data_IF_508644243266
#
_entry.id   IF_508644243266
#
_cell.length_a   1.000
_cell.length_b   1.000
_cell.length_c   1.000
_cell.angle_alpha   90.00
_cell.angle_beta   90.00
_cell.angle_gamma   90.00
#
_symmetry.space_group_name_H-M   'P 1'
#
loop_
_entity.id
_entity.type
_entity.pdbx_description
1 polymer ?
#
# COMPACT_ATOMS: atom_id res chain seq x y z
N UNK A 1 4.75 -16.41 -15.04
CA UNK A 1 6.49 -16.51 -14.35
C UNK A 1 6.67 -15.77 -13.32
N UNK A 2 7.39 -16.32 -12.12
CA UNK A 2 7.28 -15.46 -10.65
C UNK A 2 8.90 -15.06 -10.72
N UNK A 3 8.62 -13.36 -11.31
CA UNK A 3 10.18 -12.97 -11.41
C UNK A 3 10.46 -12.71 -10.05
N UNK A 4 10.19 -13.30 -8.88
CA UNK A 4 10.95 -13.40 -7.48
C UNK A 4 12.11 -13.96 -7.46
N UNK A 5 13.60 -13.67 -7.33
CA UNK A 5 14.94 -14.25 -7.27
C UNK A 5 14.35 -15.59 -6.25
N UNK A 6 15.20 -16.74 -7.48
CA UNK A 6 15.52 -18.22 -6.83
C UNK A 6 16.53 -18.42 -5.96
N UNK A 7 16.77 -17.38 -5.05
CA UNK A 7 18.61 -17.78 -4.37
C UNK A 7 18.09 -17.03 -3.05
N UNK A 8 17.64 -17.60 -2.42
CA UNK A 8 16.98 -17.03 -0.78
C UNK A 8 18.41 -16.79 -0.23
N UNK A 9 19.63 -17.50 -0.79
CA UNK A 9 21.06 -17.34 0.41
C UNK A 9 21.66 -15.89 0.01
N UNK A 10 21.02 -15.11 -0.29
CA UNK A 10 21.71 -13.11 -0.37
C UNK A 10 20.24 -12.85 -0.13
N UNK A 11 19.12 -13.14 0.45
CA UNK A 11 18.40 -11.97 0.36
C UNK A 11 19.09 -11.17 1.57
N UNK A 12 19.05 -9.78 1.89
CA UNK A 12 19.43 -8.52 2.80
C UNK A 12 18.27 -9.01 3.85
N UNK A 13 18.74 -8.64 4.61
CA UNK A 13 18.15 -9.34 6.22
C UNK A 13 16.73 -8.22 6.12
N UNK A 14 17.07 -6.88 5.42
CA UNK A 14 16.21 -6.05 5.64
C UNK A 14 15.47 -5.65 4.45
N UNK A 15 14.41 -5.58 3.81
CA UNK A 15 13.49 -5.66 2.55
C UNK A 15 12.35 -4.60 3.07
N UNK A 16 12.53 -3.46 2.15
CA UNK A 16 11.36 -2.30 2.15
C UNK A 16 11.26 -2.21 0.62
N UNK A 17 9.87 -1.20 0.22
CA UNK A 17 9.50 -1.46 -0.77
C UNK A 17 8.92 0.66 -0.84
N UNK A 18 9.08 1.03 -2.37
CA UNK A 18 8.48 2.17 -2.85
C UNK A 18 7.05 1.45 -3.28
N UNK A 19 5.89 2.20 -2.93
CA UNK A 19 4.45 1.43 -3.18
C UNK A 19 3.45 2.92 -4.14
N UNK A 20 3.57 3.72 -5.27
CA UNK A 20 3.02 4.75 -5.17
C UNK A 20 1.92 3.82 -6.12
N UNK A 21 0.76 4.65 -5.98
CA UNK A 21 -0.52 4.54 -6.91
C UNK A 21 -0.43 5.59 -8.08
N UNK A 22 -0.69 5.35 -9.31
CA UNK A 22 -0.71 6.03 -9.94
C UNK A 22 -2.11 6.77 -10.36
N UNK A 23 -2.31 7.64 -9.76
CA UNK A 23 -4.00 8.09 -9.86
C UNK A 23 -3.81 9.30 -9.51
N UNK A 24 -3.10 9.76 -9.58
CA UNK A 24 -2.76 11.72 -9.56
C UNK A 24 -0.86 11.69 -10.11
N UNK A 25 -0.83 12.68 -10.28
CA UNK A 25 0.39 13.54 -10.19
C UNK A 25 1.39 12.92 -8.75
N UNK A 26 2.47 12.61 -8.47
CA UNK A 26 3.14 12.95 -7.27
C UNK A 26 3.19 13.96 -6.88
N UNK A 27 2.92 13.57 -5.25
CA UNK A 27 2.71 15.57 -4.20
C UNK A 27 4.05 15.56 -3.69
N UNK A 28 4.34 16.40 -2.77
CA UNK A 28 5.15 16.45 -1.95
C UNK A 28 5.46 15.31 -0.93
N UNK A 29 3.99 15.02 -0.18
CA UNK A 29 3.83 13.95 0.78
C UNK A 29 4.58 12.85 0.08
N UNK A 30 4.15 12.20 -0.74
CA UNK A 30 4.86 11.34 -1.44
C UNK A 30 6.71 11.54 -1.72
N UNK A 31 6.93 12.41 -2.18
CA UNK A 31 8.35 12.42 -2.50
C UNK A 31 9.13 12.60 -1.09
N UNK A 32 8.49 13.19 0.17
CA UNK A 32 9.04 12.52 1.52
C UNK A 32 9.23 11.40 1.82
N UNK A 33 7.61 11.20 1.83
CA UNK A 33 7.96 9.29 1.64
C UNK A 33 8.89 8.41 1.12
N UNK A 34 9.14 8.91 -0.29
CA UNK A 34 10.42 8.01 -0.66
C UNK A 34 11.58 8.52 -0.16
N UNK A 35 11.82 9.64 0.20
CA UNK A 35 13.04 10.21 0.66
C UNK A 35 13.39 9.35 1.87
N UNK A 36 12.64 9.38 2.69
CA UNK A 36 12.18 8.60 4.12
C UNK A 36 12.71 7.17 3.73
N UNK A 37 12.01 6.32 3.00
CA UNK A 37 12.18 5.02 2.69
C UNK A 37 13.47 4.64 2.52
N UNK A 38 13.93 5.41 1.48
CA UNK A 38 15.18 5.49 0.66
C UNK A 38 16.62 5.44 1.64
N UNK A 39 16.40 6.77 3.08
CA UNK A 39 17.68 6.97 3.99
C UNK A 39 17.47 5.63 4.87
N UNK A 40 16.61 5.50 5.02
CA UNK A 40 16.02 3.72 6.04
C UNK A 40 16.90 2.59 5.60
N UNK A 41 16.79 2.70 4.05
CA UNK A 41 17.13 1.87 3.57
C UNK A 41 18.92 1.70 3.47
N UNK A 42 19.38 3.18 2.63
CA UNK A 42 20.56 3.41 3.51
C UNK A 42 21.53 3.07 4.45
N UNK A 43 20.24 3.58 5.34
CA UNK A 43 20.85 3.13 7.28
C UNK A 43 21.35 1.44 7.90
N UNK A 44 19.82 0.87 7.23
CA UNK A 44 19.87 -0.37 7.14
C UNK A 44 20.66 -1.41 6.43
N UNK A 45 20.98 -1.17 5.32
CA UNK A 45 21.43 -2.00 4.21
C UNK A 45 20.15 -2.88 3.98
N UNK A 46 19.26 -1.84 3.39
CA UNK A 46 17.95 -2.85 3.30
C UNK A 46 17.89 -2.75 1.60
N UNK A 47 17.80 -3.92 0.94
CA UNK A 47 17.05 -3.92 -0.71
C UNK A 47 15.83 -2.79 -0.85
N UNK A 48 15.64 -2.52 -1.88
CA UNK A 48 14.47 -1.73 -1.28
C UNK A 48 13.76 -2.21 -3.05
N UNK A 49 12.46 -2.54 -3.13
CA UNK A 49 11.56 -3.11 -4.00
C UNK A 49 10.60 -1.74 -4.98
N UNK A 50 10.39 -1.60 -6.36
CA UNK A 50 9.86 -0.55 -6.66
C UNK A 50 7.95 -1.37 -6.54
N UNK A 51 7.30 -1.33 -6.46
CA UNK A 51 5.81 -1.44 -6.58
C UNK A 51 5.04 -0.64 -7.37
N UNK A 52 4.31 -0.87 -8.15
CA UNK A 52 3.50 0.24 -9.04
C UNK A 52 1.90 -0.30 -8.26
N UNK A 53 1.13 0.27 -7.41
CA UNK A 53 -0.07 -0.03 -6.95
C UNK A 53 -1.10 0.29 -8.12
N UNK A 54 -1.01 -0.45 -9.24
CA UNK A 54 -1.69 0.12 -10.63
C UNK A 54 -3.44 -0.88 -10.20
N UNK A 55 -3.43 -1.61 -9.65
CA UNK A 55 -5.10 -2.47 -9.82
C UNK A 55 -6.24 -1.45 -10.01
N UNK A 56 -6.35 -0.65 -9.79
CA UNK A 56 -7.48 0.49 -10.13
C UNK A 56 -6.69 1.19 -11.21
N UNK A 57 -7.16 0.07 -12.64
CA UNK A 57 -6.45 0.92 -14.13
C UNK A 57 -7.39 1.85 -14.54
N UNK A 58 -8.82 2.14 -14.00
CA UNK A 58 -9.57 2.92 -14.49
C UNK A 58 -9.12 4.30 -14.05
N UNK A 59 -8.27 4.51 -13.09
CA UNK A 59 -7.66 5.46 -12.27
C UNK A 59 -6.51 6.12 -13.04
N UNK A 60 -5.49 5.19 -13.58
CA UNK A 60 -4.15 4.99 -14.20
C UNK A 60 -3.99 5.24 -15.79
N UNK A 61 -3.06 6.45 -15.09
CA UNK A 61 -2.94 7.29 -16.71
C UNK A 61 -1.54 7.33 -17.10
N UNK A 62 -0.66 7.08 -18.10
CA UNK A 62 0.95 7.12 -18.35
C UNK A 62 1.31 8.02 -17.59
N UNK A 63 0.71 9.61 -17.89
CA UNK A 63 1.26 10.53 -17.77
C UNK A 63 1.64 10.70 -16.09
N UNK A 64 0.67 9.62 -15.29
CA UNK A 64 1.15 9.83 -13.86
C UNK A 64 2.17 8.45 -13.42
N UNK A 65 2.00 7.31 -14.41
CA UNK A 65 3.33 6.48 -14.31
C UNK A 65 4.49 7.33 -14.56
N UNK A 66 4.62 7.91 -15.66
CA UNK A 66 5.64 8.50 -15.93
C UNK A 66 6.80 9.67 -14.82
N UNK A 67 5.33 10.19 -14.40
CA UNK A 67 5.68 11.27 -13.34
C UNK A 67 6.60 10.26 -12.02
N UNK A 68 5.81 9.17 -11.64
CA UNK A 68 6.63 8.30 -10.94
C UNK A 68 8.28 8.59 -11.22
N UNK A 69 8.33 7.88 -12.42
CA UNK A 69 9.94 7.66 -12.58
C UNK A 69 10.49 8.49 -12.55
N UNK A 70 9.94 9.74 -13.39
CA UNK A 70 10.12 11.32 -13.11
C UNK A 70 10.89 11.41 -11.83
N UNK A 71 10.23 11.68 -10.73
CA UNK A 71 10.25 11.85 -9.55
C UNK A 71 11.31 11.30 -8.75
N UNK A 72 11.30 9.40 -8.95
CA UNK A 72 12.58 8.64 -8.40
C UNK A 72 13.63 9.18 -9.00
N UNK A 73 13.73 9.60 -9.92
CA UNK A 73 15.23 9.95 -10.99
C UNK A 73 15.39 11.16 -10.55
N UNK A 74 14.42 12.31 -9.96
CA UNK A 74 15.29 13.79 -10.43
C UNK A 74 15.53 13.48 -8.32
N UNK A 75 15.22 12.51 -7.30
CA UNK A 75 15.29 11.98 -6.37
C UNK A 75 16.54 11.47 -5.68
N UNK A 76 17.31 10.97 -6.75
CA UNK A 76 18.27 10.37 -6.64
C UNK A 76 17.94 8.98 -6.68
N UNK A 77 16.95 8.29 -6.38
CA UNK A 77 16.13 6.87 -5.70
C UNK A 77 16.78 5.77 -6.15
N UNK A 78 17.18 4.81 -6.20
CA UNK A 78 17.30 3.57 -6.79
C UNK A 78 16.70 2.68 -6.28
N UNK A 79 16.30 1.55 -6.57
CA UNK A 79 15.90 0.23 -5.90
C UNK A 79 16.19 -1.07 -6.58
N UNK A 80 15.97 -2.21 -5.87
CA UNK A 80 16.88 -3.35 -6.41
C UNK A 80 15.83 -4.04 -7.44
N UNK A 81 14.76 -4.59 -7.51
CA UNK A 81 13.34 -5.15 -7.95
C UNK A 81 12.58 -4.69 -7.88
N UNK A 82 12.03 -4.40 -9.31
CA UNK A 82 10.60 -3.92 -9.96
C UNK A 82 10.72 -3.16 -11.40
N UNK A 83 9.98 -3.00 -11.86
CA UNK A 83 10.20 -2.09 -13.10
C UNK A 83 11.23 -0.57 -13.50
N UNK A 84 12.15 -0.73 -14.20
CA UNK A 84 13.23 0.05 -14.69
C UNK A 84 12.60 1.47 -15.20
N UNK A 85 11.69 1.33 -15.98
CA UNK A 85 11.08 2.24 -16.61
C UNK A 85 9.33 2.05 -16.69
N UNK A 86 8.55 3.40 -17.20
CA UNK A 86 7.48 3.39 -17.54
C UNK A 86 6.67 2.24 -18.32
N UNK A 87 7.87 1.85 -19.31
CA UNK A 87 7.10 0.71 -20.31
C UNK A 87 7.79 -0.65 -19.71
N UNK A 88 8.21 -0.90 -18.53
CA UNK A 88 7.99 -1.95 -18.18
C UNK A 88 6.80 -2.78 -17.05
N UNK A 89 6.41 -1.24 -16.89
CA UNK A 89 5.38 -1.39 -15.55
C UNK A 89 4.02 -2.70 -15.94
N UNK A 90 3.93 -2.72 -16.88
CA UNK A 90 2.48 -3.63 -17.70
C UNK A 90 2.88 -5.01 -17.45
N UNK A 91 4.49 -5.66 -17.47
CA UNK A 91 4.86 -6.59 -16.83
C UNK A 91 5.00 -6.92 -15.21
N UNK A 92 4.89 -5.67 -14.77
CA UNK A 92 4.69 -5.99 -13.03
C UNK A 92 3.39 -5.42 -12.61
N UNK A 93 2.66 -5.41 -13.42
CA UNK A 93 1.02 -5.08 -12.69
C UNK A 93 0.42 -5.87 -12.24
N UNK A 94 -0.31 -5.38 -10.86
CA UNK A 94 -1.00 -5.85 -10.22
C UNK A 94 -2.10 -6.28 -10.53
N UNK A 95 -2.67 -6.10 -12.12
CA UNK A 95 -3.56 -6.83 -12.87
C UNK A 95 -2.79 -8.55 -13.39
N UNK A 96 -1.50 -8.82 -13.46
CA UNK A 96 -1.29 -10.13 -14.10
C UNK A 96 -0.71 -10.92 -12.71
N UNK A 97 -1.33 -10.71 -11.21
CA UNK A 97 -1.27 -11.22 -10.13
C UNK A 97 -2.86 -11.86 -9.22
N UNK A 98 -3.76 -11.07 -10.37
CA UNK A 98 -5.18 -11.38 -9.80
C UNK A 98 -5.75 -12.60 -9.38
N UNK A 99 -5.08 -13.72 -10.41
CA UNK A 99 -4.76 -15.05 -9.32
C UNK A 99 -4.37 -15.73 -8.37
N UNK A 100 -3.61 -14.72 -7.57
CA UNK A 100 -2.82 -14.52 -6.57
C UNK A 100 -3.85 -14.48 -5.58
N UNK A 101 -4.24 -13.14 -6.11
CA UNK A 101 -5.18 -12.33 -5.08
C UNK A 101 -6.34 -13.12 -4.87
N UNK A 102 -7.09 -13.80 -5.82
CA UNK A 102 -8.26 -15.00 -6.02
C UNK A 102 -8.33 -16.08 -5.22
N UNK A 103 -6.70 -16.47 -5.08
CA UNK A 103 -6.34 -17.45 -3.72
C UNK A 103 -6.48 -17.09 -2.53
N UNK A 104 -5.92 -15.92 -2.43
CA UNK A 104 -6.02 -15.26 -0.71
C UNK A 104 -7.76 -15.20 -0.59
N UNK A 105 -8.03 -14.44 -1.58
CA UNK A 105 -9.86 -14.01 -0.86
C UNK A 105 -10.46 -15.43 -1.07
N UNK A 106 -10.23 -16.79 -1.68
CA UNK A 106 -10.46 -17.85 -1.20
C UNK A 106 -10.29 -18.40 0.35
N UNK A 107 -9.02 -18.56 0.73
CA UNK A 107 -8.51 -19.00 1.46
C UNK A 107 -8.92 -17.95 3.05
N UNK A 108 -9.07 -16.79 3.25
CA UNK A 108 -10.19 -16.20 3.75
C UNK A 108 -11.97 -16.20 3.75
N UNK A 109 -12.48 -16.64 2.33
CA UNK A 109 -14.31 -17.12 2.04
C UNK A 109 -13.75 -18.64 2.51
N UNK A 110 -12.97 -19.51 2.92
CA UNK A 110 -13.30 -20.46 3.01
C UNK A 110 -13.08 -20.84 4.88
N UNK A 111 -12.18 -20.12 5.27
CA UNK A 111 -12.09 -19.60 6.69
C UNK A 111 -13.16 -18.93 7.59
N UNK A 112 -14.55 -18.71 6.82
CA UNK A 112 -15.49 -18.26 6.93
C UNK A 112 -15.40 -16.62 7.65
N UNK A 113 -13.97 -15.98 6.84
CA UNK A 113 -14.16 -14.51 7.73
C UNK A 113 -14.92 -13.54 6.68
N UNK A 114 -14.76 -14.11 5.79
CA UNK A 114 -15.46 -13.32 4.54
C UNK A 114 -17.04 -13.28 4.00
N UNK A 115 -17.45 -12.51 3.40
CA UNK A 115 -19.08 -12.06 3.49
C UNK A 115 -19.67 -11.10 2.31
N UNK A 116 -20.26 -11.44 1.61
CA UNK A 116 -21.04 -10.73 0.82
C UNK A 116 -21.67 -9.52 1.29
N UNK A 117 -21.74 -8.02 0.57
CA UNK A 117 -22.55 -7.06 0.77
C UNK A 117 -22.64 -6.33 -0.10
N UNK A 118 -24.15 -5.80 -0.07
CA UNK A 118 -24.95 -5.09 -1.06
C UNK A 118 -24.69 -3.50 -0.53
N UNK A 119 -24.40 -3.00 0.60
CA UNK A 119 -24.40 -1.93 1.34
C UNK A 119 -23.59 -0.59 0.54
N UNK A 120 -24.44 0.00 0.50
CA UNK A 120 -23.65 1.25 -0.04
C UNK A 120 -22.79 1.92 0.49
N UNK A 121 -21.66 2.93 -0.03
CA UNK A 121 -20.88 3.87 1.31
C UNK A 121 -21.48 4.37 1.88
N UNK A 122 -22.62 5.81 1.92
CA UNK A 122 -23.47 6.57 2.28
C UNK A 122 -23.98 5.75 3.27
N UNK A 123 -24.67 4.15 2.86
CA UNK A 123 -25.50 3.52 4.36
C UNK A 123 -24.50 3.30 5.23
N UNK A 124 -22.66 2.74 5.14
CA UNK A 124 -21.99 2.57 6.02
C UNK A 124 -21.43 4.02 6.82
N UNK A 125 -21.07 5.03 5.94
CA UNK A 125 -20.77 6.12 6.65
C UNK A 125 -22.04 6.88 7.46
N UNK A 126 -23.34 6.07 7.37
CA UNK A 126 -24.28 6.84 8.42
C UNK A 126 -24.60 6.27 9.31
N UNK A 127 -23.88 4.83 9.47
CA UNK A 127 -24.26 3.72 10.02
C UNK A 127 -23.21 3.87 11.65
N UNK A 128 -23.28 4.03 12.56
CA UNK A 128 -22.79 4.39 14.11
C UNK A 128 -22.51 2.78 14.41
N UNK A 129 -22.65 1.38 13.91
CA UNK A 129 -22.01 0.69 14.73
C UNK A 129 -20.71 0.05 13.48
N UNK A 130 -20.21 -1.43 14.53
CA UNK A 130 -19.29 -1.70 13.72
C UNK A 130 -19.68 -2.77 12.69
N UNK A 131 -20.42 -3.68 12.67
CA UNK A 131 -21.19 -4.55 11.92
C UNK A 131 -21.71 -3.43 10.63
N UNK A 132 -22.04 -4.79 9.47
CA UNK A 132 -22.58 -4.15 8.24
C UNK A 132 -24.38 -4.07 8.38
N UNK A 133 -24.31 -2.51 8.63
CA UNK A 133 -25.60 -1.83 8.19
C UNK A 133 -27.15 -2.67 7.51
N UNK A 134 -27.52 -3.59 7.31
CA UNK A 134 -28.60 -4.25 6.55
C UNK A 134 -28.02 -6.17 6.71
N UNK A 135 -27.17 -6.28 7.74
CA UNK A 135 -26.90 -7.66 8.76
C UNK A 135 -26.85 -8.47 7.39
N UNK A 136 -25.93 -8.19 6.44
CA UNK A 136 -25.32 -8.71 4.64
C UNK A 136 -24.58 -10.13 5.58
N UNK A 137 -24.10 -10.25 6.28
CA UNK A 137 -23.14 -11.15 6.79
C UNK A 137 -24.22 -12.62 6.87
N UNK A 138 -25.09 -12.57 8.00
CA UNK A 138 -25.97 -13.42 8.08
C UNK A 138 -27.93 -13.79 6.62
N UNK A 139 -27.78 -12.71 5.87
CA UNK A 139 -28.34 -12.82 4.99
C UNK A 139 -28.15 -13.88 3.67
N UNK A 140 -26.89 -14.65 3.79
CA UNK A 140 -26.67 -15.23 2.68
C UNK A 140 -26.45 -14.51 0.87
N UNK A 141 -25.90 -13.02 1.38
CA UNK A 141 -26.17 -12.73 -0.32
C UNK A 141 -25.04 -13.09 -1.31
N UNK A 142 -25.17 -13.19 -2.48
CA UNK A 142 -24.91 -13.79 -3.07
C UNK A 142 -23.72 -13.28 -4.53
N UNK A 143 -22.33 -13.35 -4.49
CA UNK A 143 -21.60 -12.50 -5.35
C UNK A 143 -22.80 -11.84 -6.58
N UNK A 144 -22.74 -10.54 -6.80
CA UNK A 144 -23.42 -10.11 -8.56
C UNK A 144 -22.35 -8.99 -8.79
N UNK A 145 -22.09 -9.13 -9.77
CA UNK A 145 -20.56 -7.79 -10.44
C UNK A 145 -21.73 -6.24 -10.40
N UNK A 146 -20.82 -5.38 -9.81
CA UNK A 146 -21.37 -3.92 -9.93
C UNK A 146 -22.12 -3.93 -8.83
N UNK A 147 -22.86 -5.00 -8.16
CA UNK A 147 -23.45 -4.95 -7.34
C UNK A 147 -22.60 -5.03 -5.49
N UNK A 148 -22.39 -6.27 -5.36
CA UNK A 148 -21.97 -6.77 -3.87
C UNK A 148 -20.31 -6.55 -4.15
N UNK A 149 -19.76 -6.48 -2.77
CA UNK A 149 -18.29 -6.41 -2.60
C UNK A 149 -17.96 -7.13 -1.66
N UNK A 150 -17.16 -7.81 -1.42
CA UNK A 150 -16.95 -8.80 -0.48
C UNK A 150 -16.04 -8.19 0.96
N UNK A 151 -17.03 -7.83 1.98
CA UNK A 151 -16.18 -7.73 2.89
C UNK A 151 -15.45 -8.90 4.22
N UNK A 152 -14.30 -8.29 4.55
CA UNK A 152 -13.63 -8.75 5.89
C UNK A 152 -15.03 -8.98 7.15
N UNK A 153 -15.01 -10.07 7.57
CA UNK A 153 -15.62 -9.44 9.14
C UNK A 153 -14.15 -9.16 10.18
N UNK A 154 -14.44 -8.15 11.13
CA UNK A 154 -13.30 -8.14 12.04
C UNK A 154 -14.57 -7.73 12.96
N UNK A 155 -14.03 -8.66 14.51
CA UNK A 155 -14.82 -8.33 15.69
C UNK A 155 -14.66 -6.77 16.43
N UNK A 156 -13.53 -6.21 16.11
CA UNK A 156 -13.19 -4.95 17.09
C UNK A 156 -13.29 -3.71 16.16
N UNK A 157 -13.31 -4.00 15.21
CA UNK A 157 -13.30 -3.11 13.20
C UNK A 157 -14.12 -2.99 12.54
N UNK A 158 -14.24 -2.06 12.10
CA UNK A 158 -15.69 -1.72 10.67
C UNK A 158 -14.85 -2.74 9.92
N UNK A 159 -15.82 -3.49 8.94
CA UNK A 159 -15.95 -4.82 7.95
C UNK A 159 -15.38 -4.21 6.90
N UNK A 160 -14.23 -4.51 6.05
CA UNK A 160 -13.26 -3.50 5.68
C UNK A 160 -13.68 -4.72 3.95
N UNK A 161 -13.52 -3.48 3.01
CA UNK A 161 -13.95 -4.39 1.77
C UNK A 161 -12.13 -4.81 1.33
N UNK A 162 -12.35 -6.34 0.89
CA UNK A 162 -11.37 -7.18 0.22
C UNK A 162 -11.45 -7.80 -0.97
N UNK A 163 -13.02 -6.92 -1.75
CA UNK A 163 -13.36 -7.89 -2.84
C UNK A 163 -14.16 -6.91 -3.83
N UNK A 164 -14.36 -6.02 -4.39
CA UNK A 164 -14.71 -4.94 -4.67
C UNK A 164 -15.91 -5.10 -6.00
N UNK A 165 -16.77 -4.58 -5.83
CA UNK A 165 -18.39 -4.56 -7.14
C UNK A 165 -17.64 -4.64 -8.44
N UNK A 166 -16.59 -4.18 -8.42
CA UNK A 166 -16.33 -4.22 -10.43
C UNK A 166 -15.58 -5.40 -10.46
N UNK A 167 -15.47 -6.83 -9.29
CA UNK A 167 -14.65 -7.88 -9.43
C UNK A 167 -13.18 -7.81 -9.14
N UNK A 168 -12.76 -6.64 -8.62
CA UNK A 168 -11.37 -6.35 -8.56
C UNK A 168 -10.79 -6.79 -6.97
N UNK A 169 -9.69 -7.06 -6.68
CA UNK A 169 -9.39 -7.08 -5.02
C UNK A 169 -9.43 -5.51 -4.48
N UNK A 170 -9.11 -5.40 -3.11
CA UNK A 170 -9.29 -4.04 -2.61
C UNK A 170 -7.54 -3.92 -1.86
N UNK A 171 -7.03 -2.62 -2.52
CA UNK A 171 -6.21 -2.38 -1.71
C UNK A 171 -5.84 -3.06 -0.26
N UNK A 172 -6.17 -3.55 0.57
CA UNK A 172 -6.37 -4.24 1.94
C UNK A 172 -5.62 -5.74 1.44
N UNK A 173 -6.32 -6.28 0.72
CA UNK A 173 -5.60 -7.66 0.41
C UNK A 173 -4.68 -7.92 -0.89
N UNK A 174 -4.48 -6.40 -1.79
CA UNK A 174 -3.34 -6.88 -2.56
C UNK A 174 -2.04 -6.36 -1.81
N UNK A 175 -2.14 -5.58 -0.93
CA UNK A 175 -1.51 -4.80 0.05
C UNK A 175 -0.36 -6.17 0.64
N UNK A 176 -1.20 -6.91 1.32
CA UNK A 176 -1.18 -7.89 2.56
C UNK A 176 -0.09 -9.21 1.33
N UNK A 177 -0.74 -9.42 0.59
CA UNK A 177 -0.32 -10.40 -1.01
C UNK A 177 0.91 -10.09 -1.16
N UNK A 178 1.02 -8.89 -2.03
CA UNK A 178 2.11 -8.26 -2.45
C UNK A 178 3.35 -8.32 -1.77
N UNK A 179 3.20 -7.44 -0.34
CA UNK A 179 4.28 -7.21 0.47
C UNK A 179 4.82 -8.61 1.04
N UNK A 180 3.99 -9.66 1.58
CA UNK A 180 4.43 -10.88 1.23
C UNK A 180 5.61 -11.85 0.66
N UNK A 181 4.88 -11.55 -0.49
CA UNK A 181 5.19 -12.57 -1.83
C UNK A 181 6.61 -11.66 -1.75
N UNK A 182 6.74 -10.08 -1.95
CA UNK A 182 7.57 -9.61 -2.05
C UNK A 182 8.68 -9.50 -0.92
N UNK A 183 8.59 -10.79 0.00
CA UNK A 183 9.49 -10.59 1.20
C UNK A 183 9.82 -9.44 1.83
N UNK A 184 8.75 -8.22 2.10
CA UNK A 184 8.78 -6.97 2.80
C UNK A 184 8.76 -7.62 3.98
N UNK A 185 9.65 -7.23 4.94
CA UNK A 185 9.74 -7.00 5.98
C UNK A 185 10.17 -5.89 7.45
N UNK A 186 10.24 -4.54 6.14
CA UNK A 186 10.00 -2.85 6.75
C UNK A 186 8.90 -2.35 5.70
N UNK A 187 7.71 -1.76 6.39
CA UNK A 187 7.13 -1.17 5.76
C UNK A 187 7.18 0.18 6.31
N UNK A 188 7.40 1.28 5.43
CA UNK A 188 7.11 2.82 5.99
C UNK A 188 5.87 3.43 5.12
N UNK A 189 5.38 4.41 5.72
CA UNK A 189 4.19 5.13 5.08
C UNK A 189 3.51 5.68 5.90
N UNK A 190 2.33 7.12 5.53
CA UNK A 190 2.37 7.98 6.53
C UNK A 190 1.22 7.49 8.04
N UNK A 191 1.14 8.27 8.56
CA UNK A 191 0.04 7.58 9.83
C UNK A 191 -1.54 8.01 9.52
N UNK A 192 -1.22 7.94 8.32
CA UNK A 192 -3.22 7.83 7.88
C UNK A 192 -3.54 6.46 7.44
N UNK A 193 -2.70 5.80 7.51
CA UNK A 193 -2.64 4.45 6.90
C UNK A 193 -2.44 3.79 8.39
N UNK A 194 -2.12 3.90 9.53
CA UNK A 194 -2.51 3.40 10.91
C UNK A 194 -4.02 2.19 10.89
N UNK A 195 -5.01 2.58 10.70
CA UNK A 195 -5.78 1.89 10.85
C UNK A 195 -5.54 0.81 9.37
N UNK A 196 -5.20 1.04 8.63
CA UNK A 196 -4.99 0.41 7.30
C UNK A 196 -4.02 -1.14 7.85
N UNK A 197 -2.96 -0.68 8.78
CA UNK A 197 -2.27 -1.40 9.21
C UNK A 197 -2.80 -2.56 9.82
N UNK A 198 -4.03 -2.45 10.82
CA UNK A 198 -4.51 -3.29 12.13
C UNK A 198 -5.14 -4.58 11.17
N UNK A 199 -6.00 -3.89 10.11
CA UNK A 199 -6.86 -4.58 9.16
C UNK A 199 -5.87 -5.20 8.12
N UNK A 200 -4.79 -5.11 7.81
CA UNK A 200 -3.84 -5.94 7.12
C UNK A 200 -2.94 -7.16 7.84
N UNK A 201 -2.70 -6.58 9.12
CA UNK A 201 -2.05 -7.98 9.81
C UNK A 201 -3.02 -8.32 9.94
N UNK A 202 -4.63 -7.98 10.23
CA UNK A 202 -5.05 -9.60 10.74
C UNK A 202 -5.54 -10.22 9.14
N UNK A 203 -5.43 -9.63 8.22
CA UNK A 203 -5.86 -10.52 6.70
C UNK A 203 -4.00 -11.70 6.88
N UNK A 204 -3.02 -11.47 6.78
CA UNK A 204 -1.68 -11.99 7.00
C UNK A 204 -2.18 -12.87 7.87
N UNK A 205 -2.99 -12.62 9.14
CA UNK A 205 -2.48 -13.57 10.25
C UNK A 205 -3.32 -15.01 9.64
N UNK A 206 -4.73 -14.63 9.35
CA UNK A 206 -5.82 -15.11 8.47
C UNK A 206 -5.62 -16.01 7.44
N UNK A 207 -4.28 -16.16 6.99
CA UNK A 207 -3.92 -16.55 5.23
C UNK A 207 -2.54 -17.48 5.39
N UNK A 208 -2.89 -18.16 4.94
CA UNK A 208 -1.75 -19.49 5.31
C UNK A 208 -0.58 -19.28 5.23
N UNK A 209 0.84 -19.39 5.89
CA UNK A 209 2.13 -18.75 5.57
C UNK A 209 2.31 -17.44 5.46
N UNK A 210 1.26 -16.57 5.65
CA UNK A 210 1.78 -15.03 5.45
C UNK A 210 2.57 -14.34 6.66
N UNK A 211 3.49 -13.74 5.99
CA UNK A 211 4.25 -13.17 7.37
C UNK A 211 3.79 -12.01 7.43
N UNK A 212 3.49 -11.17 6.34
CA UNK A 212 3.25 -9.82 6.42
C UNK A 212 3.37 -9.25 8.11
N UNK A 213 2.11 -10.07 9.07
CA UNK A 213 1.90 -9.56 10.28
C UNK A 213 3.26 -9.07 11.47
N UNK A 214 4.29 -9.73 10.97
CA UNK A 214 6.02 -10.14 11.55
C UNK A 214 6.42 -8.84 10.98
N UNK A 215 6.15 -8.18 9.90
CA UNK A 215 6.64 -7.11 9.99
C UNK A 215 6.90 -5.54 10.46
N UNK A 216 7.92 -4.35 10.33
CA UNK A 216 8.25 -4.16 11.08
C UNK A 216 7.54 -2.57 10.42
N UNK A 217 6.33 -2.11 10.91
CA UNK A 217 5.71 -0.73 10.08
C UNK A 217 6.07 0.49 11.06
N UNK A 218 6.66 1.58 10.27
CA UNK A 218 6.76 2.58 10.99
C UNK A 218 5.67 3.58 10.01
N UNK A 219 5.05 4.28 11.04
CA UNK A 219 4.12 5.47 10.49
C UNK A 219 4.62 6.63 10.83
N UNK A 220 5.21 7.61 9.92
CA UNK A 220 5.59 8.52 9.88
C UNK A 220 4.61 9.87 9.76
N UNK A 221 4.18 11.37 10.51
CA UNK A 221 3.50 12.12 10.42
C UNK A 221 3.55 12.55 9.04
N UNK A 222 2.08 13.17 8.99
CA UNK A 222 1.30 13.59 7.59
C UNK A 222 2.30 14.80 7.55
N UNK A 223 2.72 14.81 6.11
CA UNK A 223 3.46 16.09 5.37
C UNK A 223 2.32 17.31 5.33
N UNK A 224 2.66 18.20 5.91
CA UNK A 224 1.59 19.63 5.95
C UNK A 224 2.40 20.76 5.40
N UNK A 225 1.76 21.21 4.07
CA UNK A 225 1.99 22.18 3.60
C UNK A 225 0.70 23.58 3.92
N UNK A 226 1.78 24.46 4.60
CA UNK A 226 0.92 25.57 5.25
C UNK A 226 -0.59 25.59 6.44
N UNK A 227 -0.08 24.45 7.12
CA UNK A 227 -1.30 23.80 7.94
C UNK A 227 -2.50 22.97 7.11
N UNK A 228 -2.08 22.96 6.46
CA UNK A 228 -3.09 21.94 5.10
C UNK A 228 -2.66 20.67 5.13
N UNK A 229 -3.65 19.40 4.96
CA UNK A 229 -3.09 18.12 4.96
C UNK A 229 -2.57 18.52 3.64
N UNK A 230 -1.37 17.84 2.85
CA UNK A 230 -1.19 17.13 1.59
C UNK A 230 -1.74 15.62 1.26
N UNK A 231 -2.81 15.69 1.03
CA UNK A 231 -3.48 14.61 0.54
C UNK A 231 -4.04 14.62 -1.24
N UNK A 232 -4.34 13.40 -1.47
CA UNK A 232 -5.66 13.00 -3.13
C UNK A 232 -6.36 13.52 -2.74
N UNK A 233 -7.62 13.78 -1.97
CA UNK A 233 -8.64 14.46 -1.93
C UNK A 233 -8.58 16.14 -1.27
N UNK A 234 -7.12 16.70 -1.28
CA UNK A 234 -7.39 17.95 -1.18
C UNK A 234 -7.09 18.43 -2.59
N UNK A 235 -7.37 17.99 -4.13
CA UNK A 235 -7.56 17.87 -5.06
C UNK A 235 -6.04 16.98 -5.55
N UNK A 236 -6.16 16.51 -6.60
CA UNK A 236 -5.26 16.46 -7.31
C UNK A 236 -4.28 17.11 -8.63
N UNK A 237 -3.10 17.44 -8.36
CA UNK A 237 -2.27 18.11 -9.04
C UNK A 237 -3.02 18.27 -10.42
N UNK A 238 -2.99 19.21 -10.97
CA UNK A 238 -3.67 19.63 -12.71
C UNK A 238 -2.22 18.91 -13.19
N UNK A 239 -0.95 19.08 -12.66
CA UNK A 239 0.33 18.88 -13.51
C UNK A 239 1.57 18.80 -12.70
N UNK A 240 2.54 17.85 -12.78
CA UNK A 240 3.71 17.52 -12.30
C UNK A 240 4.12 18.66 -10.98
N UNK A 241 4.39 18.14 -10.24
CA UNK A 241 5.83 19.26 -9.73
C UNK A 241 7.19 19.16 -10.15
N UNK A 242 7.32 20.73 -9.76
CA UNK A 242 9.10 21.00 -10.84
C UNK A 242 10.25 19.97 -10.06
N UNK A 243 10.73 19.55 -11.06
CA UNK A 243 12.37 19.14 -9.80
C UNK A 243 13.02 20.26 -9.79
N UNK A 244 12.72 20.78 -9.59
CA UNK A 244 13.90 22.22 -8.75
C UNK A 244 15.03 22.04 -8.05
N UNK A 245 15.78 22.62 -7.38
CA UNK A 245 17.00 22.25 -6.33
C UNK A 245 15.86 22.81 -5.14
N UNK A 246 15.07 23.89 -5.13
CA UNK A 246 14.28 24.59 -3.73
C UNK A 246 13.28 23.43 -3.49
N UNK A 247 12.66 22.55 -4.13
CA UNK A 247 11.54 21.47 -4.14
C UNK A 247 12.86 20.51 -3.17
N UNK A 248 13.66 19.81 -4.10
CA UNK A 248 14.48 18.84 -3.45
C UNK A 248 14.99 19.17 -2.36
N UNK A 249 15.56 20.66 -1.70
CA UNK A 249 15.81 20.83 -0.47
C UNK A 249 14.89 20.47 0.51
N UNK A 250 13.40 21.31 -0.08
CA UNK A 250 12.29 21.68 0.85
C UNK A 250 11.96 20.09 1.67
N UNK A 251 11.73 19.16 0.55
CA UNK A 251 11.72 17.85 1.04
C UNK A 251 12.60 16.81 1.44
N UNK A 252 13.64 17.12 1.04
CA UNK A 252 15.16 16.51 1.91
C UNK A 252 14.96 17.15 3.35
N UNK A 253 14.79 18.25 3.69
CA UNK A 253 14.89 18.98 5.17
C UNK A 253 13.82 17.99 5.74
N UNK A 254 12.80 18.10 5.48
CA UNK A 254 11.00 17.33 6.27
C UNK A 254 11.55 15.60 6.37
N UNK A 255 12.33 15.33 4.94
CA UNK A 255 12.22 13.79 5.32
C UNK A 255 13.83 13.48 6.26
N UNK A 256 14.13 14.43 6.87
CA UNK A 256 15.66 14.33 7.45
C UNK A 256 15.14 13.71 8.70
N UNK A 257 13.91 14.61 9.39
CA UNK A 257 13.39 15.05 10.78
C UNK A 257 12.39 13.75 10.89
N UNK A 258 11.94 13.03 9.45
CA UNK A 258 11.34 11.69 9.58
C UNK A 258 11.75 10.54 9.42
N UNK A 259 12.87 10.71 9.04
CA UNK A 259 13.85 9.51 9.08
C UNK A 259 14.49 9.42 10.47
N UNK A 260 15.33 10.22 11.15
CA UNK A 260 15.16 10.03 12.21
C UNK A 260 14.69 9.79 13.70
N UNK A 261 13.12 10.37 13.50
CA UNK A 261 11.97 9.23 14.03
C UNK A 261 11.96 7.86 13.83
N UNK A 262 12.24 7.62 12.55
CA UNK A 262 11.96 6.02 12.49
C UNK A 262 13.11 5.24 12.31
N UNK A 263 14.03 5.46 12.18
CA UNK A 263 15.81 4.91 12.92
C UNK A 263 15.44 4.90 14.58
N UNK A 264 15.18 6.02 15.17
CA UNK A 264 14.67 5.81 16.50
C UNK A 264 13.77 4.64 17.37
N UNK A 265 12.74 4.67 16.16
CA UNK A 265 11.34 3.26 16.41
C UNK A 265 12.43 2.24 16.03
N UNK A 266 12.89 1.96 14.73
CA UNK A 266 13.38 0.66 14.48
C UNK A 266 14.36 0.08 15.31
N UNK A 267 15.54 0.93 15.77
CA UNK A 267 16.73 0.70 16.40
C UNK A 267 16.12 -0.09 18.14
N UNK A 268 14.85 0.55 18.47
CA UNK A 268 14.41 -0.24 19.64
C UNK A 268 14.26 -1.55 19.37
N UNK A 269 13.69 -2.04 18.28
CA UNK A 269 13.28 -3.00 17.88
C UNK A 269 14.29 -3.93 17.37
N UNK A 270 15.25 -3.27 17.30
CA UNK A 270 16.45 -4.58 16.65
C UNK A 270 17.59 -4.76 17.70
N UNK A 271 17.45 -4.02 18.98
CA UNK A 271 18.08 -4.50 20.14
C UNK A 271 17.89 -4.97 21.10
N UNK A 272 16.45 -5.54 20.82
CA UNK A 272 15.94 -6.31 21.67
C UNK A 272 15.82 -7.80 21.03
#
# INVERSE_FOLDING_TARGET
YSHFPADISYAPRVRTRLAPTPSGFVHEGNLVNFLVIARLAATFDAAVALRIDDIDHARVRDAYVEDIFRVLACLGIRWNDGPRSSDEVPQWSQRERIHRYRQAYQELWAAGLAYHCTCSRTQWDSFTGDSCPSDCRHRNVTFEPNRTATRLHLDDLPDPIIWRRDDLPAYHLTSVVDDHDGLINLVVRGEDLESATNVQRFISKALPGNTFHEALVVHHPLVTSKGRKLSKSAGARSSPLPCSEDVRVAVSEEAAKYSAFAQAVLRRNFED
#
